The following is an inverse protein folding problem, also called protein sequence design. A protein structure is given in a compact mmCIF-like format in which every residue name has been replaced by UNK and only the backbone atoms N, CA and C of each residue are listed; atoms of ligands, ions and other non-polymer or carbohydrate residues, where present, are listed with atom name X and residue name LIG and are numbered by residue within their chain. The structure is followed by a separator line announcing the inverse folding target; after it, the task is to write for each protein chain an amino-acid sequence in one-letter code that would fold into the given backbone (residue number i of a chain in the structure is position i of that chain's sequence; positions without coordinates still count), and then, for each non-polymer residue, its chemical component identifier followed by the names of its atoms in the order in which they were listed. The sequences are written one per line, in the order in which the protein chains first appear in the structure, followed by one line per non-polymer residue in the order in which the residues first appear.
data_IF_897626830093
#
_entry.id   IF_897626830093
#
_cell.length_a   1.000
_cell.length_b   1.000
_cell.length_c   1.000
_cell.angle_alpha   90.00
_cell.angle_beta   90.00
_cell.angle_gamma   90.00
#
_symmetry.space_group_name_H-M   'P 1'
#
loop_
_entity.id
_entity.type
_entity.pdbx_description
1 polymer ?
#
# COMPACT_ATOMS: atom_id res chain seq x y z
N UNK A 1 -11.25 -23.90 -1.40
CA UNK A 1 -11.04 -24.79 -0.68
C UNK A 1 -9.52 -24.41 0.22
N UNK A 2 -8.71 -23.87 -0.53
CA UNK A 2 -7.41 -23.23 0.30
C UNK A 2 -7.66 -22.22 0.78
N UNK A 3 -8.93 -21.57 0.64
CA UNK A 3 -9.14 -19.93 1.61
C UNK A 3 -9.52 -20.43 2.84
N UNK A 4 -10.03 -21.93 3.18
CA UNK A 4 -11.54 -22.47 4.63
C UNK A 4 -10.19 -22.49 4.89
N UNK A 5 -9.08 -23.70 4.38
CA UNK A 5 -8.03 -24.39 4.86
C UNK A 5 -6.85 -23.18 6.08
N UNK A 6 -6.78 -22.25 5.46
CA UNK A 6 -5.63 -21.31 5.58
C UNK A 6 -6.61 -20.19 6.62
N UNK A 7 -8.16 -19.73 6.62
CA UNK A 7 -8.78 -19.71 7.67
C UNK A 7 -8.77 -20.81 9.01
N UNK A 8 -8.81 -22.19 9.10
CA UNK A 8 -9.17 -23.02 9.75
C UNK A 8 -7.69 -23.32 10.24
N UNK A 9 -6.16 -22.83 10.06
CA UNK A 9 -5.14 -22.95 10.09
C UNK A 9 -4.74 -21.75 11.22
N UNK A 10 -5.34 -20.71 10.88
CA UNK A 10 -5.65 -19.39 11.77
C UNK A 10 -5.83 -19.71 12.46
N UNK A 11 -7.12 -19.96 12.83
CA UNK A 11 -8.03 -20.35 14.03
C UNK A 11 -7.40 -21.28 14.77
N UNK A 12 -6.65 -22.36 14.23
CA UNK A 12 -6.76 -23.55 15.07
C UNK A 12 -5.08 -23.22 15.98
N UNK A 13 -4.53 -22.00 16.02
CA UNK A 13 -3.02 -21.58 16.61
C UNK A 13 -3.90 -20.60 17.40
N UNK A 14 -5.47 -20.54 17.82
CA UNK A 14 -5.89 -19.84 19.09
C UNK A 14 -5.97 -20.79 20.27
N UNK A 15 -5.65 -20.51 21.38
CA UNK A 15 -6.11 -21.30 22.36
C UNK A 15 -7.60 -21.69 22.32
N UNK A 16 -7.96 -22.61 22.67
CA UNK A 16 -9.43 -23.42 22.94
C UNK A 16 -10.12 -21.94 23.45
N UNK A 17 -11.54 -21.56 23.07
CA UNK A 17 -12.44 -20.51 23.38
C UNK A 17 -13.58 -21.45 23.94
N UNK A 18 -13.20 -22.17 25.28
CA UNK A 18 -14.06 -23.10 25.64
C UNK A 18 -14.35 -22.56 26.91
N UNK A 19 -14.98 -21.31 27.09
CA UNK A 19 -15.95 -21.09 28.41
C UNK A 19 -16.25 -19.37 27.68
N UNK A 20 -17.55 -19.52 27.00
CA UNK A 20 -17.97 -17.85 27.18
C UNK A 20 -19.32 -17.83 28.46
N UNK A 21 -19.30 -17.32 29.29
CA UNK A 21 -20.33 -17.34 29.97
C UNK A 21 -21.81 -16.26 29.26
N UNK A 22 -22.49 -17.26 29.82
CA UNK A 22 -23.73 -16.79 28.89
C UNK A 22 -24.74 -15.73 29.86
N UNK A 23 -23.60 -14.59 30.02
CA UNK A 23 -23.86 -13.81 30.87
C UNK A 23 -23.32 -12.13 30.37
N UNK A 24 -24.19 -11.03 30.39
CA UNK A 24 -23.52 -9.87 30.29
C UNK A 24 -23.02 -9.64 31.39
N UNK A 25 -22.07 -9.13 31.89
CA UNK A 25 -21.60 -7.87 33.06
C UNK A 25 -21.91 -6.26 32.73
N UNK A 26 -23.35 -6.14 33.31
CA UNK A 26 -23.02 -4.86 33.28
C UNK A 26 -22.19 -3.81 34.73
N UNK A 27 -20.68 -3.70 34.03
CA UNK A 27 -20.01 -2.84 34.73
C UNK A 27 -19.27 -1.65 34.26
N UNK A 28 -18.62 -0.47 33.97
CA UNK A 28 -17.41 -0.12 33.65
C UNK A 28 -16.13 -0.82 33.76
N UNK A 29 -15.47 -1.26 32.72
CA UNK A 29 -13.76 -2.08 33.03
C UNK A 29 -13.48 -1.45 32.24
N UNK A 30 -12.26 -0.86 32.91
CA UNK A 30 -10.89 -0.46 32.24
C UNK A 30 -9.79 -1.44 32.07
N UNK A 31 -10.14 -2.82 31.51
CA UNK A 31 -9.22 -3.71 31.57
C UNK A 31 -8.36 -3.26 30.12
N UNK A 32 -7.29 -3.27 30.33
CA UNK A 32 -5.96 -3.33 29.25
C UNK A 32 -6.26 -3.42 28.08
N UNK A 33 -5.97 -3.67 26.87
CA UNK A 33 -6.32 -4.27 25.76
C UNK A 33 -5.26 -6.00 26.35
N UNK A 34 -6.26 -6.74 25.81
CA UNK A 34 -5.26 -8.03 25.25
C UNK A 34 -4.69 -8.09 23.82
N UNK A 35 -3.46 -9.06 23.37
CA UNK A 35 -2.44 -8.94 22.32
C UNK A 35 -3.56 -9.53 21.60
N UNK A 36 -4.18 -10.24 21.52
CA UNK A 36 -5.47 -10.63 20.44
C UNK A 36 -6.43 -9.27 20.32
N UNK A 37 -6.92 -8.66 21.40
CA UNK A 37 -6.89 -7.14 20.94
C UNK A 37 -6.84 -6.08 20.49
N UNK A 38 -5.54 -6.02 20.50
CA UNK A 38 -4.48 -5.20 19.91
C UNK A 38 -4.32 -5.42 18.19
N UNK A 39 -4.07 -6.98 18.40
CA UNK A 39 -3.56 -7.49 16.88
C UNK A 39 -4.59 -7.65 16.27
N UNK A 40 -6.24 -7.34 16.49
CA UNK A 40 -7.79 -8.07 15.57
C UNK A 40 -7.81 -7.33 13.97
N UNK A 41 -7.24 -6.02 14.24
CA UNK A 41 -7.56 -5.29 13.03
C UNK A 41 -6.41 -6.37 12.41
N UNK A 42 -5.21 -6.35 12.61
CA UNK A 42 -3.95 -7.08 11.34
C UNK A 42 -4.81 -8.22 10.70
N UNK A 43 -5.24 -9.13 11.75
CA UNK A 43 -5.55 -10.28 11.26
C UNK A 43 -6.96 -10.25 10.47
N UNK A 44 -7.35 -9.98 10.78
CA UNK A 44 -8.93 -9.37 9.64
C UNK A 44 -8.83 -8.82 8.39
N UNK A 45 -7.59 -7.74 8.35
CA UNK A 45 -7.61 -6.99 7.42
C UNK A 45 -6.22 -7.05 6.70
N UNK A 46 -4.68 -7.50 6.92
CA UNK A 46 -3.88 -7.50 6.27
C UNK A 46 -4.27 -8.86 5.01
N UNK A 47 -3.69 -8.69 4.02
CA UNK A 47 -3.71 -9.63 3.25
C UNK A 47 -3.02 -11.18 3.14
N UNK A 48 -3.21 -12.09 3.13
CA UNK A 48 -2.77 -13.00 3.59
C UNK A 48 -0.88 -13.39 2.87
N UNK A 49 -0.80 -12.84 2.04
CA UNK A 49 0.36 -12.93 1.51
C UNK A 49 1.62 -11.97 2.14
N UNK A 50 0.99 -11.39 2.72
CA UNK A 50 1.45 -10.21 3.39
C UNK A 50 1.66 -10.76 5.10
N UNK A 51 0.70 -11.32 5.49
CA UNK A 51 0.51 -11.48 6.95
C UNK A 51 1.03 -12.86 7.77
N UNK A 52 1.10 -13.55 6.50
CA UNK A 52 2.28 -14.53 6.83
C UNK A 52 4.08 -14.29 6.97
N UNK A 53 4.07 -13.46 5.79
CA UNK A 53 5.96 -12.72 6.68
C UNK A 53 5.34 -11.51 7.63
N UNK A 54 4.74 -11.14 8.15
CA UNK A 54 4.96 -9.82 9.09
C UNK A 54 4.26 -10.32 10.20
N UNK A 55 3.72 -11.48 10.40
CA UNK A 55 2.95 -11.90 12.09
C UNK A 55 4.12 -12.05 12.96
N UNK A 56 5.47 -12.24 13.04
CA UNK A 56 6.40 -12.10 13.83
C UNK A 56 6.97 -10.53 14.04
N UNK A 57 6.69 -9.98 13.05
CA UNK A 57 6.60 -8.18 12.99
C UNK A 57 5.56 -7.58 14.15
N UNK A 58 4.48 -8.20 13.71
CA UNK A 58 3.10 -7.72 14.59
C UNK A 58 3.12 -8.21 15.98
N UNK A 59 3.88 -8.95 16.51
CA UNK A 59 4.43 -9.24 17.67
C UNK A 59 5.53 -8.44 18.29
N UNK A 60 6.20 -7.78 17.74
CA UNK A 60 7.37 -7.43 18.40
C UNK A 60 6.92 -6.25 19.11
N UNK A 61 7.66 -5.49 20.35
CA UNK A 61 7.40 -4.93 21.47
C UNK A 61 7.21 -3.29 21.11
N UNK A 62 7.68 -3.09 20.28
CA UNK A 62 7.44 -1.48 19.26
C UNK A 62 6.19 -1.57 18.71
N UNK A 63 5.74 -2.67 17.82
CA UNK A 63 4.34 -2.61 17.23
C UNK A 63 3.64 -2.37 18.45
N UNK A 64 3.56 -3.87 19.32
CA UNK A 64 2.47 -3.75 20.28
C UNK A 64 2.26 -2.61 21.43
N UNK A 65 3.10 -1.62 21.36
CA UNK A 65 3.14 -0.18 21.53
C UNK A 65 2.69 0.54 20.91
N UNK A 66 2.99 0.56 19.38
CA UNK A 66 2.23 1.58 18.48
C UNK A 66 0.39 1.26 18.59
N UNK A 67 0.11 -0.08 19.03
CA UNK A 67 -1.37 -0.69 18.73
C UNK A 67 -1.38 -0.13 20.06
N UNK A 68 -1.53 -0.01 21.47
CA UNK A 68 -1.78 0.48 22.51
C UNK A 68 -1.96 2.16 22.42
N UNK A 69 -1.29 2.49 21.76
CA UNK A 69 -1.12 4.26 21.51
C UNK A 69 -2.16 4.14 20.73
N UNK A 70 -3.08 3.87 19.71
CA UNK A 70 -3.83 3.84 18.58
C UNK A 70 -5.09 3.82 19.36
N UNK A 71 -5.19 2.56 20.32
CA UNK A 71 -5.96 2.15 20.91
C UNK A 71 -6.75 3.20 22.05
N UNK A 72 -5.83 3.82 22.48
CA UNK A 72 -5.56 5.22 23.33
C UNK A 72 -6.08 6.01 22.45
N UNK A 73 -5.67 6.31 21.03
CA UNK A 73 -6.19 6.92 20.35
C UNK A 73 -7.74 7.06 19.91
N UNK A 74 -8.50 6.35 19.79
CA UNK A 74 -9.84 5.18 19.59
C UNK A 74 -9.88 4.63 17.95
N UNK A 75 -9.03 3.75 17.86
CA UNK A 75 -8.72 3.03 17.29
C UNK A 75 -8.79 1.60 17.56
N UNK A 76 -9.94 1.02 18.15
CA UNK A 76 -10.33 -0.44 18.70
C UNK A 76 -10.72 -1.15 18.04
N UNK A 77 -10.16 -1.75 16.99
CA UNK A 77 -10.94 -2.31 15.71
C UNK A 77 -11.51 -1.74 14.99
N UNK A 78 -12.66 -2.82 14.18
CA UNK A 78 -13.40 -2.25 12.98
C UNK A 78 -14.68 -1.02 13.83
N UNK A 79 -14.93 -0.91 14.79
CA UNK A 79 -15.55 0.13 15.26
C UNK A 79 -14.73 0.97 15.95
N UNK A 80 -14.59 1.60 15.03
CA UNK A 80 -14.00 2.72 15.12
C UNK A 80 -13.80 4.27 15.44
N UNK A 81 -15.65 4.40 15.58
CA UNK A 81 -16.07 6.00 15.16
C UNK A 81 -16.30 5.78 17.17
N UNK A 82 -16.17 7.34 17.18
CA UNK A 82 -16.96 7.61 18.53
C UNK A 82 -17.61 9.30 18.36
N UNK A 83 -19.02 8.99 18.57
CA UNK A 83 -20.01 9.93 18.61
C UNK A 83 -20.35 10.29 17.20
N UNK A 84 -19.98 8.93 16.56
CA UNK A 84 -20.09 9.25 14.57
C UNK A 84 -19.16 9.31 14.01
N UNK A 85 -18.24 10.19 14.56
CA UNK A 85 -16.78 10.68 14.12
C UNK A 85 -15.48 9.35 14.05
N UNK A 86 -14.90 9.28 13.30
CA UNK A 86 -13.49 8.79 13.24
C UNK A 86 -12.48 9.99 13.92
N UNK A 87 -11.97 9.28 15.11
CA UNK A 87 -10.85 9.79 15.67
C UNK A 87 -9.34 9.56 15.19
N UNK A 88 -9.76 8.64 14.66
CA UNK A 88 -8.42 8.70 13.76
C UNK A 88 -8.71 7.87 11.94
N UNK A 89 -7.99 8.78 11.26
CA UNK A 89 -7.94 8.37 9.96
C UNK A 89 -6.98 7.76 9.16
N UNK A 90 -6.74 6.58 8.19
CA UNK A 90 -8.18 6.67 7.71
C UNK A 90 -9.09 5.46 8.71
N UNK A 91 -10.34 5.15 8.16
CA UNK A 91 -10.68 4.18 8.68
C UNK A 91 -10.41 2.73 9.27
N UNK A 92 -10.71 2.40 9.86
CA UNK A 92 -9.86 1.11 10.14
C UNK A 92 -9.58 0.07 9.67
N UNK A 93 -10.40 -0.63 8.81
CA UNK A 93 -11.01 -0.88 7.62
C UNK A 93 -9.63 -1.19 7.02
N UNK A 94 -9.66 0.21 6.40
CA UNK A 94 -8.66 0.94 5.44
C UNK A 94 -6.81 1.16 5.84
N UNK A 95 -6.86 1.13 7.19
CA UNK A 95 -5.14 1.04 7.64
C UNK A 95 -4.15 0.18 6.37
N UNK A 96 -5.09 -1.28 6.20
CA UNK A 96 -4.56 -2.38 6.11
C UNK A 96 -4.53 -1.99 4.48
N UNK A 97 -5.74 -1.16 3.81
CA UNK A 97 -5.32 -1.46 2.16
C UNK A 97 -4.84 -1.94 1.10
N UNK A 98 -3.49 -1.03 1.50
CA UNK A 98 -2.75 -1.27 0.55
C UNK A 98 -2.25 -2.77 0.67
N UNK A 99 -2.00 -3.79 1.33
CA UNK A 99 -1.86 -4.77 1.47
C UNK A 99 -2.95 -5.95 0.72
N UNK A 100 -3.81 -5.51 0.56
CA UNK A 100 -5.21 -6.17 0.02
C UNK A 100 -5.55 -5.99 -1.43
N UNK A 101 -4.85 -4.67 -1.84
CA UNK A 101 -5.35 -4.02 -3.53
C UNK A 101 -4.13 -4.42 -4.40
N UNK A 102 -2.58 -4.64 -3.49
CA UNK A 102 -1.40 -5.66 -4.18
C UNK A 102 -0.90 -6.25 -3.15
N UNK A 103 -0.67 -7.58 -3.68
CA UNK A 103 -0.36 -9.04 -2.80
C UNK A 103 1.15 -8.55 -3.49
N UNK A 104 1.82 -8.91 -2.12
CA UNK A 104 3.07 -8.88 -1.80
C UNK A 104 3.84 -9.42 -3.37
N UNK A 105 3.50 -10.31 -4.13
CA UNK A 105 4.16 -11.41 -5.10
C UNK A 105 3.58 -10.52 -6.16
N UNK A 106 2.27 -9.30 -6.64
CA UNK A 106 2.35 -8.85 -7.58
C UNK A 106 2.63 -7.23 -7.63
N UNK A 107 3.27 -6.68 -6.35
CA UNK A 107 4.08 -5.62 -6.44
C UNK A 107 5.03 -5.73 -7.87
N UNK A 108 4.86 -4.27 -8.60
CA UNK A 108 5.68 -4.56 -10.01
C UNK A 108 6.57 -3.06 -9.83
N UNK A 109 5.37 -1.88 -8.77
CA UNK A 109 6.23 -0.60 -8.72
C UNK A 109 5.80 -0.45 -6.98
N UNK A 110 6.56 0.47 -6.47
CA UNK A 110 6.31 1.35 -5.01
C UNK A 110 6.54 2.45 -5.41
N UNK A 111 5.19 3.28 -4.57
CA UNK A 111 5.76 4.63 -4.62
C UNK A 111 5.07 5.24 -2.94
N UNK A 112 5.82 5.65 -2.28
CA UNK A 112 5.74 5.67 -0.79
C UNK A 112 5.80 7.30 -0.38
N UNK A 113 4.56 7.57 0.35
CA UNK A 113 3.94 8.65 0.90
C UNK A 113 4.33 8.96 2.43
N UNK A 114 4.32 10.00 3.21
CA UNK A 114 4.74 10.49 4.48
C UNK A 114 3.73 9.86 5.05
N UNK A 115 2.29 10.63 5.02
CA UNK A 115 0.92 10.17 5.96
C UNK A 115 0.12 10.54 5.53
N UNK A 116 -1.34 9.16 5.72
CA UNK A 116 -2.72 9.58 5.03
C UNK A 116 -2.99 11.20 5.20
N UNK A 117 -3.74 11.63 4.50
CA UNK A 117 -4.66 12.61 4.24
C UNK A 117 -5.24 12.74 5.45
N UNK A 118 -5.77 13.97 6.41
CA UNK A 118 -5.94 14.06 7.53
C UNK A 118 -7.45 15.20 7.34
N UNK A 119 -7.80 15.07 6.76
CA UNK A 119 -9.36 15.38 6.55
C UNK A 119 -10.66 14.47 6.27
N UNK A 120 -11.63 14.83 6.40
CA UNK A 120 -12.42 13.52 6.29
C UNK A 120 -13.30 13.40 5.20
N UNK A 121 -13.24 12.35 5.16
CA UNK A 121 -13.56 11.50 4.24
C UNK A 121 -12.34 11.14 3.14
N UNK A 122 -10.46 12.10 2.94
CA UNK A 122 -10.27 11.90 2.24
C UNK A 122 -9.62 10.60 1.80
N UNK A 123 -8.69 9.91 3.45
CA UNK A 123 -7.72 8.89 3.04
C UNK A 123 -8.75 7.66 3.11
N UNK A 124 -8.02 6.81 2.58
CA UNK A 124 -8.58 5.15 2.41
C UNK A 124 -6.99 3.89 2.06
N UNK A 125 -6.43 4.79 2.95
CA UNK A 125 -4.99 3.39 3.12
C UNK A 125 -4.37 3.75 1.81
N UNK A 126 -4.19 4.39 0.67
CA UNK A 126 -3.08 4.54 -0.43
C UNK A 126 -2.82 5.60 -0.24
N UNK A 127 -1.63 5.77 -0.27
CA UNK A 127 -0.48 7.02 -0.54
C UNK A 127 -0.79 7.84 -1.65
N UNK A 128 -1.47 9.28 -1.39
CA UNK A 128 -1.91 10.12 -2.48
C UNK A 128 -2.97 10.36 -2.73
N UNK A 129 -3.90 8.81 -2.77
CA UNK A 129 -5.06 8.63 -3.34
C UNK A 129 -6.60 9.11 -2.52
N UNK A 130 -7.80 9.57 -2.71
CA UNK A 130 -8.58 9.65 -1.78
C UNK A 130 -9.52 9.47 -2.55
N UNK A 131 -10.65 9.26 -1.98
CA UNK A 131 -12.07 8.89 -2.39
C UNK A 131 -12.85 9.17 -3.56
N UNK A 132 -13.50 8.71 -4.07
CA UNK A 132 -14.09 9.22 -5.53
C UNK A 132 -15.47 10.20 -4.56
N UNK A 133 -15.30 11.54 -5.34
CA UNK A 133 -16.11 12.94 -5.03
C UNK A 133 -15.28 13.67 -4.57
N UNK A 134 -14.39 12.94 -4.03
CA UNK A 134 -13.26 14.15 -3.23
C UNK A 134 -12.46 15.07 -4.01
N UNK A 135 -11.91 16.10 -3.59
CA UNK A 135 -11.27 16.89 -4.84
C UNK A 135 -9.65 16.44 -4.73
N UNK A 136 -9.08 16.46 -5.39
CA UNK A 136 -7.99 16.11 -5.94
C UNK A 136 -6.86 16.62 -5.59
N UNK A 137 -6.30 16.02 -4.34
CA UNK A 137 -5.34 17.19 -3.34
C UNK A 137 -4.01 17.86 -4.41
N UNK A 138 -3.29 19.15 -3.74
CA UNK A 138 -2.57 19.60 -4.86
C UNK A 138 -1.22 18.29 -5.32
N UNK A 139 -0.54 17.87 -4.31
CA UNK A 139 0.16 16.55 -4.68
C UNK A 139 -0.23 15.86 -6.15
N UNK A 140 -1.46 14.86 -6.31
CA UNK A 140 -1.97 14.50 -6.99
C UNK A 140 -2.23 15.06 -7.99
N UNK A 141 -3.06 16.37 -7.77
CA UNK A 141 -2.91 17.12 -8.88
C UNK A 141 -1.47 17.47 -10.22
N UNK A 142 0.07 17.74 -8.49
CA UNK A 142 1.49 17.96 -9.93
C UNK A 142 1.50 16.27 -10.01
N UNK A 143 1.32 15.12 -9.47
CA UNK A 143 1.40 13.78 -10.29
C UNK A 143 1.07 13.87 -11.81
N UNK A 144 -0.63 14.03 -11.72
CA UNK A 144 -0.95 13.99 -12.73
C UNK A 144 -0.69 15.11 -14.08
N UNK A 145 0.07 16.28 -13.41
CA UNK A 145 0.75 16.91 -14.43
C UNK A 145 1.79 16.76 -14.77
N UNK A 146 3.12 16.04 -14.31
CA UNK A 146 3.87 15.14 -14.97
C UNK A 146 3.63 14.49 -15.66
N UNK A 147 2.35 12.96 -15.11
CA UNK A 147 2.37 12.21 -16.32
C UNK A 147 1.72 12.45 -17.21
N UNK A 148 0.93 13.79 -17.80
CA UNK A 148 0.42 14.43 -18.94
C UNK A 148 1.63 14.83 -19.58
N UNK A 149 2.55 15.60 -18.95
CA UNK A 149 3.76 15.97 -19.61
C UNK A 149 4.69 14.79 -20.12
N UNK A 150 5.06 13.52 -19.61
CA UNK A 150 5.54 12.33 -20.07
C UNK A 150 4.89 11.93 -21.35
N UNK A 151 3.11 11.75 -21.06
CA UNK A 151 1.91 11.04 -22.02
C UNK A 151 1.35 12.44 -22.53
N UNK A 152 1.81 13.31 -23.31
CA UNK A 152 0.21 13.98 -23.73
C UNK A 152 -0.93 13.11 -24.52
N UNK A 153 -1.09 11.72 -24.80
CA UNK A 153 -2.03 11.42 -24.74
C UNK A 153 -2.90 10.97 -23.34
N UNK A 154 -2.29 11.19 -22.63
CA UNK A 154 -3.06 10.60 -20.97
C UNK A 154 -3.99 11.51 -21.00
N UNK A 155 -4.96 11.50 -20.57
CA UNK A 155 -6.21 11.98 -20.54
C UNK A 155 -6.58 11.95 -18.79
N UNK A 156 -6.07 13.51 -18.17
CA UNK A 156 -6.20 13.50 -16.24
C UNK A 156 -7.70 12.96 -15.95
N UNK A 157 -7.64 12.58 -15.16
CA UNK A 157 -9.01 11.31 -14.35
C UNK A 157 -9.28 13.14 -13.77
N UNK A 158 -10.69 13.17 -13.73
CA UNK A 158 -11.71 14.04 -13.10
C UNK A 158 -11.85 13.81 -10.77
N UNK A 159 -10.77 12.59 -10.64
CA UNK A 159 -11.15 11.91 -9.75
C UNK A 159 -9.83 11.93 -9.12
N UNK A 160 -9.51 11.56 -7.93
CA UNK A 160 -7.81 11.12 -7.15
C UNK A 160 -8.02 10.10 -6.68
N UNK A 161 -9.21 9.33 -6.84
CA UNK A 161 -9.09 7.53 -6.62
C UNK A 161 -8.12 6.89 -7.24
N UNK A 162 -7.08 6.11 -6.67
CA UNK A 162 -5.71 5.56 -7.67
C UNK A 162 -6.20 3.67 -7.42
N UNK A 163 -7.35 3.46 -6.89
CA UNK A 163 -7.20 1.72 -6.43
C UNK A 163 -7.03 1.08 -7.88
N UNK A 164 -7.65 1.65 -8.69
CA UNK A 164 -7.13 1.02 -10.15
C UNK A 164 -5.94 0.53 -10.25
N UNK A 165 -4.58 1.51 -10.05
CA UNK A 165 -3.36 1.34 -10.09
C UNK A 165 -2.78 0.76 -9.24
N UNK A 166 -3.21 0.76 -7.90
CA UNK A 166 -3.10 -0.49 -6.88
C UNK A 166 -2.89 -1.94 -7.42
N UNK A 167 -4.44 -2.19 -8.20
CA UNK A 167 -4.73 -3.59 -8.29
C UNK A 167 -3.93 -4.04 -9.39
N UNK A 168 -3.27 -2.80 -10.11
CA UNK A 168 -2.59 -3.06 -11.30
C UNK A 168 -0.73 -3.71 -11.04
N UNK A 169 -0.46 -3.58 -9.47
CA UNK A 169 1.21 -4.11 -9.30
C UNK A 169 1.21 -2.60 -8.58
N UNK A 170 0.90 -1.63 -8.13
CA UNK A 170 1.29 -0.22 -7.68
C UNK A 170 0.79 -0.30 -6.43
N UNK A 171 2.34 -0.63 -5.83
CA UNK A 171 2.01 -0.47 -3.36
C UNK A 171 2.42 1.06 -3.85
N UNK A 172 0.96 1.70 -3.29
CA UNK A 172 0.71 3.00 -2.18
C UNK A 172 0.71 3.12 -1.34
N UNK A 173 2.13 2.84 -0.43
CA UNK A 173 2.22 2.94 1.05
C UNK A 173 2.58 4.29 1.70
N UNK A 174 1.99 4.61 2.76
CA UNK A 174 2.51 5.57 3.28
C UNK A 174 3.48 5.38 4.44
N UNK A 175 4.44 5.98 4.76
CA UNK A 175 5.26 5.98 5.71
C UNK A 175 4.63 5.20 7.68
N UNK A 176 3.78 6.32 7.97
CA UNK A 176 2.20 6.37 8.31
C UNK A 176 1.69 5.71 8.22
N UNK A 177 1.05 4.88 8.72
CA UNK A 177 -0.49 4.64 8.44
C UNK A 177 -2.07 5.23 8.75
N UNK A 178 -1.76 5.87 9.92
CA UNK A 178 -2.82 6.67 10.15
C UNK A 178 -2.13 7.75 10.59
N UNK A 179 -3.29 9.01 10.90
CA UNK A 179 -3.45 9.92 11.13
C UNK A 179 -4.07 10.37 12.02
N UNK A 180 -4.01 11.69 13.08
CA UNK A 180 -5.15 12.13 13.82
C UNK A 180 -6.28 13.39 12.51
N UNK A 181 -7.31 13.60 12.83
CA UNK A 181 -8.24 14.39 11.94
C UNK A 181 -7.47 15.90 11.84
N UNK A 182 -7.49 15.90 11.09
CA UNK A 182 -6.80 17.95 10.70
C UNK A 182 -5.20 17.91 11.74
N UNK A 183 -4.53 16.40 11.61
CA UNK A 183 -3.27 16.99 12.09
C UNK A 183 -2.15 16.13 11.07
N UNK A 184 -1.95 16.73 10.66
CA UNK A 184 -0.86 16.31 9.66
C UNK A 184 0.53 15.70 10.16
N UNK A 185 0.83 14.55 10.28
CA UNK A 185 2.05 13.77 10.90
C UNK A 185 1.78 13.51 12.67
N UNK A 186 0.42 13.65 13.15
CA UNK A 186 0.10 13.63 14.31
C UNK A 186 0.90 12.08 15.35
N UNK A 187 0.63 10.75 14.09
CA UNK A 187 0.94 9.58 14.69
C UNK A 187 2.74 9.12 13.87
N UNK A 188 3.74 10.35 13.49
CA UNK A 188 5.20 10.14 13.39
C UNK A 188 5.85 9.72 14.72
N UNK A 189 6.47 8.94 14.63
CA UNK A 189 7.69 8.41 15.38
C UNK A 189 6.69 7.50 16.33
N UNK A 190 5.84 6.63 16.08
CA UNK A 190 5.27 6.38 17.06
C UNK A 190 5.40 4.28 16.76
N UNK A 191 5.85 4.12 15.45
CA UNK A 191 6.31 2.85 15.51
C UNK A 191 5.98 2.40 14.02
N UNK A 192 5.30 2.93 13.53
CA UNK A 192 4.40 3.03 12.08
C UNK A 192 6.13 2.72 10.88
N UNK A 193 7.05 3.76 11.12
CA UNK A 193 8.14 4.02 10.28
C UNK A 193 8.73 2.52 10.27
N UNK A 194 9.41 2.08 11.52
CA UNK A 194 9.59 0.82 11.59
C UNK A 194 8.95 -0.12 10.49
N UNK A 195 7.97 -0.32 11.05
CA UNK A 195 7.15 -1.76 10.80
C UNK A 195 6.67 -1.22 8.93
N UNK A 196 6.70 -0.06 8.13
CA UNK A 196 7.01 0.07 7.00
C UNK A 196 7.65 -0.51 6.42
N UNK A 197 9.04 0.23 7.26
CA UNK A 197 10.27 -0.14 6.56
C UNK A 197 10.82 -1.72 6.54
N UNK A 198 9.76 -2.59 7.61
CA UNK A 198 9.98 -4.05 7.35
C UNK A 198 8.95 -4.38 6.31
N UNK A 199 8.00 -3.90 5.84
CA UNK A 199 7.42 -3.54 4.55
C UNK A 199 7.62 -3.29 3.46
N UNK A 200 8.88 -2.60 3.42
CA UNK A 200 9.86 -2.32 1.77
C UNK A 200 11.14 -3.31 2.38
N UNK A 201 11.59 -4.14 3.16
CA UNK A 201 11.99 -5.24 3.17
C UNK A 201 11.74 -6.54 2.74
N UNK A 202 10.64 -6.58 2.68
CA UNK A 202 9.90 -8.04 2.32
C UNK A 202 9.56 -7.11 0.66
N UNK A 203 9.24 -6.16 0.29
CA UNK A 203 9.29 -5.81 -1.16
C UNK A 203 10.89 -6.13 -1.82
N UNK A 204 11.64 -5.56 -0.74
CA UNK A 204 13.14 -5.52 -1.92
C UNK A 204 13.50 -7.42 -1.88
N UNK A 205 12.83 -8.46 -0.92
CA UNK A 205 13.48 -9.60 -0.64
C UNK A 205 12.07 -10.36 -2.08
N UNK A 206 10.89 -9.96 -2.06
CA UNK A 206 10.13 -10.91 -2.74
C UNK A 206 9.19 -10.36 -3.97
N UNK A 207 9.31 -9.30 -3.95
CA UNK A 207 8.75 -8.02 -4.51
C UNK A 207 9.02 -8.45 -6.43
N UNK A 208 7.75 -8.25 -7.14
CA UNK A 208 8.27 -8.55 -8.67
C UNK A 208 7.30 -9.50 -9.04
N UNK A 209 6.63 -9.07 -10.07
CA UNK A 209 5.43 -9.85 -10.78
C UNK A 209 6.05 -11.25 -11.16
N UNK A 210 5.42 -12.52 -10.79
CA UNK A 210 5.53 -13.67 -11.21
C UNK A 210 4.26 -13.98 -12.24
N UNK A 211 4.11 -14.36 -13.47
CA UNK A 211 3.05 -15.02 -14.42
C UNK A 211 2.75 -15.88 -13.85
N UNK A 212 1.55 -16.26 -13.28
CA UNK A 212 0.93 -18.35 -13.54
C UNK A 212 1.59 -18.69 -14.43
N UNK A 213 2.31 -19.77 -13.77
CA UNK A 213 2.95 -20.71 -14.59
C UNK A 213 4.73 -20.52 -15.35
N UNK A 214 5.13 -19.70 -14.90
CA UNK A 214 6.75 -19.87 -14.88
C UNK A 214 6.89 -20.81 -14.02
N UNK A 215 7.73 -21.66 -14.55
CA UNK A 215 8.20 -22.64 -13.53
C UNK A 215 9.79 -22.28 -13.13
N UNK A 216 10.19 -22.76 -11.42
CA UNK A 216 11.22 -22.60 -10.52
C UNK A 216 12.62 -22.82 -11.53
N UNK A 217 13.17 -21.68 -11.74
CA UNK A 217 14.54 -21.48 -12.68
C UNK A 217 15.50 -23.20 -11.72
N UNK A 218 15.50 -23.86 -12.37
CA UNK A 218 16.79 -25.05 -12.09
C UNK A 218 17.80 -24.63 -11.60
N UNK A 219 18.44 -23.08 -11.13
CA UNK A 219 19.59 -22.47 -10.94
C UNK A 219 18.75 -21.61 -9.22
N UNK A 220 17.62 -22.08 -9.39
CA UNK A 220 17.07 -21.25 -7.95
C UNK A 220 17.18 -22.59 -6.38
N UNK A 221 17.74 -22.60 -5.51
CA UNK A 221 18.39 -22.45 -4.50
C UNK A 221 17.58 -22.14 -3.37
N UNK A 222 16.63 -22.74 -3.09
CA UNK A 222 16.21 -22.88 -1.46
C UNK A 222 15.30 -21.46 -1.06
N UNK A 223 14.95 -20.35 -1.53
CA UNK A 223 14.25 -19.51 -1.06
C UNK A 223 13.84 -18.71 -2.10
N UNK A 224 12.38 -18.60 -2.66
CA UNK A 224 11.65 -18.61 -4.08
C UNK A 224 11.89 -16.31 -3.99
N UNK A 225 12.81 -15.99 -4.10
CA UNK A 225 13.26 -14.48 -4.51
C UNK A 225 12.43 -13.68 -5.19
N UNK A 226 11.93 -12.81 -5.30
CA UNK A 226 11.01 -11.92 -6.22
C UNK A 226 12.17 -11.29 -7.48
N UNK A 227 11.70 -10.83 -9.15
CA UNK A 227 12.17 -10.17 -9.76
C UNK A 227 12.58 -9.16 -10.09
N UNK A 228 12.62 -8.61 -8.79
CA UNK A 228 12.46 -6.89 -8.42
C UNK A 228 11.45 -5.78 -8.59
N UNK A 229 11.83 -4.85 -8.36
CA UNK A 229 10.71 -3.77 -8.70
C UNK A 229 10.76 -2.32 -9.32
N UNK A 230 10.05 -1.43 -9.36
CA UNK A 230 10.51 -0.18 -9.78
C UNK A 230 10.18 0.61 -8.57
N UNK A 231 10.61 1.53 -8.07
CA UNK A 231 10.64 2.21 -6.51
C UNK A 231 10.36 3.88 -7.01
N UNK A 232 9.30 4.46 -6.78
CA UNK A 232 9.44 5.83 -6.92
C UNK A 232 9.48 6.82 -5.58
N UNK A 233 10.54 7.20 -5.29
CA UNK A 233 11.19 7.38 -3.75
C UNK A 233 11.07 9.39 -3.65
N UNK A 234 10.01 9.66 -3.78
CA UNK A 234 10.08 11.18 -4.24
C UNK A 234 9.94 11.75 -2.60
N UNK A 235 10.98 13.12 -2.64
CA UNK A 235 11.07 13.57 -1.07
C UNK A 235 12.40 12.90 -0.31
N UNK A 236 13.05 13.40 0.35
CA UNK A 236 14.22 12.57 1.39
C UNK A 236 14.04 11.63 2.16
N UNK A 237 12.75 11.86 2.88
CA UNK A 237 11.84 11.23 3.31
C UNK A 237 12.15 9.42 2.94
N UNK A 238 11.04 9.78 1.37
CA UNK A 238 10.74 8.77 0.93
C UNK A 238 12.10 7.69 0.42
N UNK A 239 13.52 8.55 -0.35
CA UNK A 239 14.59 8.41 -0.73
C UNK A 239 15.55 7.50 0.71
N UNK A 240 15.69 8.10 1.48
CA UNK A 240 16.28 7.31 2.65
C UNK A 240 15.93 6.19 3.55
N UNK A 241 14.31 5.73 3.18
CA UNK A 241 13.78 4.47 3.49
C UNK A 241 14.28 3.23 2.52
N UNK A 242 14.19 3.60 1.37
CA UNK A 242 14.74 2.73 0.02
C UNK A 242 16.26 2.71 -0.08
N UNK A 243 17.33 3.31 0.47
CA UNK A 243 18.60 3.88 0.33
C UNK A 243 19.72 1.90 0.57
N UNK A 244 18.52 0.94 1.01
CA UNK A 244 19.42 -0.18 1.39
C UNK A 244 19.33 -1.15 0.45
N UNK A 245 18.08 -0.81 -0.39
CA UNK A 245 17.23 -1.94 -1.06
C UNK A 245 18.41 -2.33 -2.46
N UNK A 246 18.60 -3.45 -2.67
CA UNK A 246 19.60 -3.57 -4.01
C UNK A 246 18.63 -3.14 -4.87
N UNK A 247 19.89 -2.10 -5.42
CA UNK A 247 19.87 -1.47 -6.51
C UNK A 247 20.33 -2.34 -8.28
N UNK A 248 20.81 -3.45 -7.92
CA UNK A 248 20.74 -4.48 -8.85
C UNK A 248 19.89 -5.26 -9.46
N UNK A 249 19.01 -5.41 -8.50
CA UNK A 249 17.77 -6.25 -8.72
C UNK A 249 16.81 -5.24 -9.13
N UNK A 250 16.53 -4.03 -8.26
CA UNK A 250 15.26 -2.96 -8.40
C UNK A 250 15.81 -1.83 -9.60
N UNK A 251 14.60 -0.78 -9.58
CA UNK A 251 14.94 0.19 -10.46
C UNK A 251 14.73 1.22 -8.98
N UNK A 252 15.61 2.41 -8.47
CA UNK A 252 15.14 3.11 -7.54
C UNK A 252 14.90 4.43 -7.97
N UNK A 253 14.15 5.32 -8.22
CA UNK A 253 13.91 6.68 -9.35
C UNK A 253 14.00 7.71 -7.75
N UNK A 254 14.45 8.52 -7.49
CA UNK A 254 14.61 9.74 -6.51
C UNK A 254 14.67 10.74 -6.94
N UNK A 255 13.58 11.82 -6.27
CA UNK A 255 13.37 13.03 -7.39
C UNK A 255 12.65 14.01 -5.69
N UNK A 256 12.80 15.18 -5.87
CA UNK A 256 11.96 15.96 -4.81
C UNK A 256 11.00 15.74 -4.90
N UNK A 257 10.06 16.16 -3.67
CA UNK A 257 8.43 15.28 -3.66
C UNK A 257 7.39 16.15 -4.77
N UNK A 258 5.97 15.78 -5.09
CA UNK A 258 5.20 16.63 -5.68
C UNK A 258 3.95 17.74 -4.50
N UNK A 259 4.63 17.71 -3.76
CA UNK A 259 3.96 18.81 -3.26
C UNK A 259 4.44 20.30 -4.11
N UNK A 260 3.26 21.03 -3.44
CA UNK A 260 3.59 22.56 -4.31
C UNK A 260 4.90 23.40 -4.05
N UNK A 261 5.23 22.48 -2.60
CA UNK A 261 6.42 23.48 -2.07
C UNK A 261 8.07 22.66 -2.69
N UNK A 262 7.49 21.70 -3.64
CA UNK A 262 9.00 21.06 -3.97
C UNK A 262 8.78 20.52 -4.82
N UNK A 263 7.87 20.60 -5.89
CA UNK A 263 7.72 20.31 -7.29
C UNK A 263 8.21 20.61 -8.40
N UNK A 264 8.32 22.14 -8.32
CA UNK A 264 9.42 22.83 -8.93
C UNK A 264 10.94 23.09 -8.63
N UNK A 265 11.08 21.86 -8.08
CA UNK A 265 12.57 22.14 -7.42
C UNK A 265 12.93 20.58 -7.80
N UNK A 266 12.34 19.66 -8.66
CA UNK A 266 12.81 18.71 -9.44
C UNK A 266 12.14 17.26 -9.17
N UNK A 267 10.38 17.99 -8.97
CA UNK A 267 9.40 16.60 -9.40
C UNK A 267 8.85 16.76 -10.42
N UNK A 268 8.84 17.63 -10.98
CA UNK A 268 8.49 18.29 -12.58
C UNK A 268 10.19 18.05 -13.76
N UNK A 269 9.61 17.05 -14.67
CA UNK A 269 10.51 16.65 -15.58
C UNK A 269 11.73 15.71 -15.08
N UNK A 270 10.68 15.21 -14.04
CA UNK A 270 11.45 13.92 -13.55
C UNK A 270 11.76 12.69 -14.41
N UNK A 271 11.00 12.44 -15.41
CA UNK A 271 10.42 11.58 -16.64
C UNK A 271 10.52 10.13 -15.58
N UNK A 272 10.00 10.21 -14.38
CA UNK A 272 9.64 8.81 -13.79
C UNK A 272 9.30 7.59 -14.27
N UNK A 273 7.90 8.19 -14.53
CA UNK A 273 6.76 6.86 -15.15
C UNK A 273 7.26 6.37 -16.38
N UNK A 274 8.04 7.25 -17.32
CA UNK A 274 8.55 6.38 -18.91
C UNK A 274 9.80 5.98 -18.27
N UNK A 275 10.50 6.25 -17.48
CA UNK A 275 11.83 5.32 -16.72
C UNK A 275 11.57 3.83 -16.26
N UNK A 276 10.25 3.97 -15.29
CA UNK A 276 9.28 3.19 -14.73
C UNK A 276 9.18 1.90 -15.49
N UNK A 277 8.01 2.32 -16.64
CA UNK A 277 7.87 1.22 -17.54
C UNK A 277 8.58 0.91 -18.63
N UNK A 278 9.79 2.00 -18.89
CA UNK A 278 10.64 1.12 -20.10
C UNK A 278 11.65 -0.09 -19.25
N UNK A 279 11.55 -0.05 -17.85
CA UNK A 279 12.28 -0.91 -17.19
C UNK A 279 11.65 -1.74 -16.65
N UNK A 280 9.98 -1.49 -16.45
CA UNK A 280 9.10 -3.28 -16.64
C UNK A 280 9.36 -3.76 -17.72
N UNK A 281 9.22 -3.16 -19.07
CA UNK A 281 9.07 -3.47 -20.20
C UNK A 281 10.15 -4.29 -20.23
N UNK A 282 11.23 -3.94 -20.06
CA UNK A 282 12.87 -4.63 -20.30
C UNK A 282 12.64 -5.89 -19.14
N UNK A 283 12.16 -5.64 -18.07
CA UNK A 283 12.48 -6.72 -16.72
C UNK A 283 11.17 -7.96 -17.15
N UNK A 284 10.10 -7.53 -17.32
CA UNK A 284 8.88 -8.60 -17.31
C UNK A 284 8.30 -8.57 -18.81
N UNK A 285 8.58 -8.05 -19.96
CA UNK A 285 8.55 -8.16 -21.30
C UNK A 285 6.81 -7.63 -21.45
N UNK A 286 6.08 -7.55 -22.33
CA UNK A 286 4.94 -7.06 -22.25
C UNK A 286 3.86 -7.98 -21.76
N UNK A 287 3.01 -7.32 -20.81
CA UNK A 287 2.09 -8.01 -20.08
C UNK A 287 0.56 -7.65 -20.91
N UNK A 288 -0.33 -8.59 -21.40
CA UNK A 288 -1.56 -8.04 -22.17
C UNK A 288 -2.30 -6.95 -21.16
N UNK A 289 -2.35 -5.79 -22.08
CA UNK A 289 -3.56 -4.33 -21.53
C UNK A 289 -4.55 -4.41 -20.32
N UNK A 290 -4.62 -3.94 -18.82
CA UNK A 290 -5.96 -4.68 -18.26
C UNK A 290 -6.56 -3.46 -19.12
N UNK A 291 -7.26 -2.64 -20.26
CA UNK A 291 -8.00 -1.97 -20.50
C UNK A 291 -9.02 -2.92 -21.55
N UNK A 292 -10.56 -3.15 -20.95
CA UNK A 292 -11.13 -4.12 -22.26
C UNK A 292 -10.56 -3.40 -23.44
N UNK A 293 -11.10 -3.82 -24.64
CA UNK A 293 -10.88 -3.56 -25.95
C UNK A 293 -11.90 -2.56 -26.38
N UNK A 294 -11.76 -1.04 -26.78
CA UNK A 294 -11.82 -0.62 -27.63
C UNK A 294 -12.74 -1.00 -28.43
N UNK A 295 -14.38 -0.88 -28.26
CA UNK A 295 -15.16 -1.39 -29.04
C UNK A 295 -15.18 -1.16 -30.48
N UNK A 296 -13.82 -1.29 -31.69
CA UNK A 296 -13.65 -1.43 -32.57
C UNK A 296 -14.62 -1.77 -33.70
N UNK A 297 -15.36 -0.40 -33.84
CA UNK A 297 -15.79 -0.38 -35.54
C UNK A 297 -14.83 -0.92 -36.45
N UNK A 298 -14.77 -1.01 -37.08
CA UNK A 298 -13.96 -1.72 -38.18
C UNK A 298 -13.31 -0.59 -39.03
N UNK A 299 -12.08 -0.86 -38.91
CA UNK A 299 -11.31 -0.44 -39.83
C UNK A 299 -9.61 -0.46 -39.63
N UNK A 300 -8.85 -1.09 -40.34
CA UNK A 300 -7.49 -1.51 -40.39
C UNK A 300 -6.72 -0.07 -40.64
N UNK A 301 -5.61 0.14 -39.69
CA UNK A 301 -4.13 1.16 -39.84
C UNK A 301 -3.69 0.66 -38.51
N UNK A 302 -2.06 0.10 -38.74
CA UNK A 302 -1.07 -0.51 -38.62
C UNK A 302 -0.73 1.11 -37.31
N UNK A 303 -1.07 1.18 -35.90
CA UNK A 303 -0.12 2.11 -35.34
C UNK A 303 0.26 1.13 -34.11
N UNK A 304 1.05 1.05 -33.58
CA UNK A 304 1.43 0.44 -32.40
C UNK A 304 1.00 1.35 -31.46
N UNK A 305 -0.10 0.99 -30.83
CA UNK A 305 -0.27 1.52 -29.60
C UNK A 305 0.44 1.06 -28.08
N UNK A 306 1.01 1.04 -27.51
CA UNK A 306 1.85 0.41 -26.21
C UNK A 306 0.86 1.25 -25.22
N UNK A 307 0.11 0.28 -24.78
CA UNK A 307 -0.70 0.43 -23.12
C UNK A 307 0.12 0.26 -22.48
N UNK A 308 0.63 1.06 -21.41
CA UNK A 308 1.37 1.02 -20.45
C UNK A 308 0.67 0.60 -18.80
N UNK A 309 1.16 0.02 -18.24
CA UNK A 309 1.23 -0.06 -16.86
C UNK A 309 0.61 1.28 -15.93
N UNK A 310 0.63 2.20 -16.30
CA UNK A 310 0.88 2.98 -15.45
C UNK A 310 -0.15 4.46 -15.91
N UNK A 311 -0.60 4.03 -17.61
CA UNK A 311 -1.37 4.96 -18.15
C UNK A 311 -3.02 4.23 -18.54
#
# INVERSE_FOLDING_TARGET
TLVADVLSSALDLLPSLNSIPTALPSSSDSHAPSEADLLALEAMTLHPSWLEHLQDELRKPYFLELKRFLWSEGLRGTQDRQGGKLKVFPPARDVYAWSRYTPLRDVKVVILGQDPYHDDGQAHGLCFSVRPGVKIPPSLRNIYKEIKEEYPEFDVPKHGNLTALARSGVLLLNTSLTVSPHKAGSHSNRGWETFTDKVIDLVDRYGGHKPEGDAPSPDEGAEEMGRGVVVLAWGAWAAKRVAKMDKKKHLILTSAHPSPLSARRGFFGNNHFRQANEWLMQKYGREPSPLPPARTGAARNHRSSATSLLT
#
